data_IF_830553713294
#
_entry.id   IF_830553713294
#
_cell.length_a   1.000
_cell.length_b   1.000
_cell.length_c   1.000
_cell.angle_alpha   90.00
_cell.angle_beta   90.00
_cell.angle_gamma   90.00
#
_symmetry.space_group_name_H-M   'P 1'
#
loop_
_entity.id
_entity.type
_entity.pdbx_description
1 polymer ?
#
# COMPACT_ATOMS: atom_id res chain seq x y z
N UNK A 1 28.70 -2.97 18.14
CA UNK A 1 28.03 -3.71 17.46
C UNK A 1 27.84 -2.59 16.29
N UNK A 2 28.36 -2.69 14.68
CA UNK A 2 27.53 -2.21 14.07
C UNK A 2 26.62 -2.60 13.55
N UNK A 3 25.01 -1.90 13.87
CA UNK A 3 23.59 -2.21 13.49
C UNK A 3 23.68 -2.54 12.32
N UNK A 4 23.32 -3.44 11.71
CA UNK A 4 22.70 -3.53 10.33
C UNK A 4 21.29 -2.46 9.71
N UNK A 5 21.70 -1.66 8.52
CA UNK A 5 20.74 -1.09 8.77
C UNK A 5 19.11 -1.63 8.12
N UNK A 6 18.16 -1.94 8.90
CA UNK A 6 17.05 -2.37 8.72
C UNK A 6 16.64 -2.48 7.16
N UNK A 7 16.02 -3.40 6.34
CA UNK A 7 15.66 -3.63 5.62
C UNK A 7 13.83 -4.01 5.24
N UNK A 8 13.26 -3.70 4.25
CA UNK A 8 11.80 -4.40 4.19
C UNK A 8 11.46 -3.92 2.92
N UNK A 9 11.29 -4.58 2.13
CA UNK A 9 11.02 -4.37 0.58
C UNK A 9 10.10 -5.21 0.10
N UNK A 10 8.55 -4.62 0.16
CA UNK A 10 7.51 -4.65 -0.17
C UNK A 10 6.75 -5.43 -1.22
N UNK A 11 7.87 -5.13 -2.59
CA UNK A 11 8.11 -5.89 -3.67
C UNK A 11 8.41 -7.59 -3.17
N UNK A 12 9.10 -8.06 -2.73
CA UNK A 12 9.93 -9.24 -2.49
C UNK A 12 9.36 -9.71 -0.68
N UNK A 13 9.14 -9.12 -0.11
CA UNK A 13 8.86 -9.52 1.23
C UNK A 13 7.36 -9.22 1.58
N UNK A 14 6.76 -10.59 1.99
CA UNK A 14 5.37 -10.77 2.25
C UNK A 14 4.81 -10.06 3.51
N UNK A 15 3.20 -9.01 2.30
CA UNK A 15 2.84 -8.26 3.56
C UNK A 15 1.29 -8.18 3.27
N UNK A 16 1.15 -8.27 1.83
CA UNK A 16 -0.49 -8.25 1.60
C UNK A 16 -1.18 -9.75 1.54
N UNK A 17 -2.28 -9.19 2.79
CA UNK A 17 -3.11 -10.54 2.75
C UNK A 17 -3.96 -11.00 1.82
N UNK A 18 -4.36 -11.91 1.54
CA UNK A 18 -5.11 -12.01 0.07
C UNK A 18 -6.16 -13.48 0.31
N UNK A 19 -6.97 -13.28 -0.24
CA UNK A 19 -7.99 -14.99 -0.11
C UNK A 19 -7.49 -15.30 -1.36
N UNK A 20 -7.25 -16.97 -1.45
CA UNK A 20 -7.17 -17.31 -2.47
C UNK A 20 -8.67 -17.87 -3.29
N UNK A 21 -8.31 -18.60 -4.24
CA UNK A 21 -9.80 -19.23 -4.99
C UNK A 21 -10.82 -20.53 -3.96
N UNK A 22 -9.76 -21.14 -3.53
CA UNK A 22 -10.24 -21.84 -2.29
C UNK A 22 -10.46 -21.37 -1.03
N UNK A 23 -10.69 -20.10 -0.83
CA UNK A 23 -11.11 -19.66 0.31
C UNK A 23 -10.10 -19.52 1.56
N UNK A 24 -8.86 -20.43 1.12
CA UNK A 24 -7.87 -19.83 2.29
C UNK A 24 -7.24 -18.73 1.95
N UNK A 25 -6.89 -17.92 3.21
CA UNK A 25 -5.65 -17.16 3.45
C UNK A 25 -4.33 -17.08 3.20
N UNK A 26 -3.57 -15.94 2.41
CA UNK A 26 -2.25 -16.31 2.10
C UNK A 26 -1.64 -15.08 2.05
N UNK A 27 -0.43 -15.00 2.86
CA UNK A 27 0.43 -13.95 2.28
C UNK A 27 1.49 -13.17 1.70
N UNK A 28 1.16 -12.86 0.73
CA UNK A 28 2.24 -12.82 -0.20
C UNK A 28 2.46 -11.15 -0.50
N UNK A 29 3.93 -11.17 -1.16
CA UNK A 29 4.49 -9.60 -1.91
C UNK A 29 3.87 -9.12 -2.85
N UNK A 30 4.15 -8.17 -3.66
CA UNK A 30 3.58 -7.76 -4.87
C UNK A 30 3.93 -7.99 -6.19
N UNK A 31 5.17 -8.76 -6.25
CA UNK A 31 5.57 -9.45 -7.40
C UNK A 31 4.33 -10.77 -7.53
N UNK A 32 4.40 -11.62 -6.03
CA UNK A 32 3.58 -12.64 -6.34
C UNK A 32 1.78 -12.29 -6.52
N UNK A 33 1.23 -10.96 -5.96
CA UNK A 33 -0.17 -10.67 -5.77
C UNK A 33 -0.48 -10.18 -7.38
N UNK A 34 0.73 -9.51 -8.07
CA UNK A 34 0.70 -9.24 -9.03
C UNK A 34 0.28 -10.10 -10.30
N UNK A 35 1.70 -11.48 -10.52
CA UNK A 35 1.97 -12.27 -10.70
C UNK A 35 0.65 -13.53 -10.86
N UNK A 36 0.06 -13.83 -9.79
CA UNK A 36 -0.61 -14.94 -9.29
C UNK A 36 -2.17 -14.10 -9.28
N UNK A 37 -2.48 -12.38 -9.69
CA UNK A 37 -3.56 -11.98 -9.48
C UNK A 37 -5.10 -12.78 -10.18
N UNK A 38 -4.89 -13.93 -10.94
CA UNK A 38 -5.88 -14.48 -11.32
C UNK A 38 -6.53 -15.87 -10.96
N UNK A 39 -5.25 -16.20 -9.40
CA UNK A 39 -5.54 -17.26 -8.96
C UNK A 39 -5.91 -17.22 -7.24
N UNK A 40 -6.22 -15.42 -7.74
CA UNK A 40 -6.50 -14.62 -5.87
C UNK A 40 -7.96 -14.30 -6.26
N UNK A 41 -8.57 -14.51 -5.58
CA UNK A 41 -10.23 -13.86 -5.12
C UNK A 41 -10.16 -12.54 -4.86
N UNK A 42 -9.59 -12.13 -3.88
CA UNK A 42 -9.84 -11.45 -3.85
C UNK A 42 -8.58 -10.18 -2.91
N UNK A 43 -8.51 -9.19 -2.25
CA UNK A 43 -7.38 -8.73 -0.75
C UNK A 43 -8.61 -8.77 0.28
N UNK A 44 -7.77 -9.47 1.44
CA UNK A 44 -8.26 -9.92 2.79
C UNK A 44 -7.34 -8.90 4.00
N UNK A 45 -7.76 -7.61 3.87
CA UNK A 45 -7.61 -6.51 4.90
C UNK A 45 -8.30 -6.78 5.63
N UNK A 46 -7.80 -6.56 7.22
CA UNK A 46 -8.55 -6.16 8.30
C UNK A 46 -9.08 -4.74 8.30
N UNK A 47 -8.73 -3.88 7.53
CA UNK A 47 -8.89 -2.44 7.57
C UNK A 47 -9.17 -2.53 6.30
N UNK A 48 -10.55 -1.60 5.62
CA UNK A 48 -11.08 -1.45 4.26
C UNK A 48 -10.52 -0.63 3.02
N UNK A 49 -9.55 -0.01 4.64
CA UNK A 49 -8.72 1.31 3.99
C UNK A 49 -7.78 0.62 3.83
N UNK A 50 -6.91 -0.25 4.46
CA UNK A 50 -5.79 -0.94 3.49
C UNK A 50 -6.16 -1.72 2.51
N UNK A 51 -7.17 -2.27 2.45
CA UNK A 51 -7.43 -2.93 1.04
C UNK A 51 -7.69 -1.74 0.18
N UNK A 52 -7.97 -0.45 0.14
CA UNK A 52 -8.21 0.35 -1.10
C UNK A 52 -7.30 0.50 -1.18
N UNK A 53 -5.90 1.04 -0.34
CA UNK A 53 -4.79 1.61 -0.69
C UNK A 53 -3.66 0.79 -1.35
N UNK A 54 -3.99 -0.11 -0.93
CA UNK A 54 -3.00 -1.49 -1.89
C UNK A 54 -3.69 -1.81 -2.85
N UNK A 55 -5.03 -2.05 -3.13
CA UNK A 55 -5.72 -1.79 -4.64
C UNK A 55 -5.05 -0.77 -5.35
N UNK A 56 -5.34 0.28 -5.44
CA UNK A 56 -4.71 1.21 -5.80
C UNK A 56 -3.36 1.33 -6.01
N UNK A 57 -2.34 0.61 -5.31
CA UNK A 57 -1.07 1.62 -5.05
C UNK A 57 -0.99 0.10 -6.28
N UNK A 58 -1.55 -1.25 -6.79
CA UNK A 58 -1.19 -2.12 -7.69
C UNK A 58 -1.93 -1.56 -8.80
N UNK A 59 -2.78 -0.94 -8.87
CA UNK A 59 -3.39 -0.06 -10.22
C UNK A 59 -2.57 0.85 -10.77
N UNK A 60 -1.61 1.34 -9.62
CA UNK A 60 -0.72 2.60 -10.33
C UNK A 60 0.41 1.94 -10.62
N UNK A 61 0.78 0.73 -10.34
CA UNK A 61 1.86 -0.39 -10.72
C UNK A 61 1.58 -0.43 -12.27
N UNK A 62 0.26 -1.40 -11.94
CA UNK A 62 -0.24 -1.78 -13.56
C UNK A 62 -0.36 -1.04 -14.61
N UNK A 63 -0.63 0.48 -14.12
CA UNK A 63 -0.90 1.50 -15.62
C UNK A 63 1.14 1.72 -16.14
N UNK A 64 1.37 2.30 -15.45
CA UNK A 64 3.10 2.26 -15.71
C UNK A 64 3.38 1.07 -16.70
N UNK A 65 3.39 0.08 -16.03
CA UNK A 65 3.88 -1.39 -16.44
C UNK A 65 2.64 -1.67 -17.69
N UNK A 66 1.90 -1.19 -17.73
CA UNK A 66 0.94 -1.41 -19.44
C UNK A 66 0.83 -0.91 -20.40
N UNK A 67 0.91 0.61 -19.89
CA UNK A 67 0.61 1.97 -20.60
C UNK A 67 -0.35 2.09 -21.38
N UNK A 68 -1.48 1.35 -21.18
CA UNK A 68 -2.80 1.15 -22.29
C UNK A 68 -3.10 2.34 -22.78
N UNK A 69 -3.01 2.64 -24.25
CA UNK A 69 -3.18 3.99 -24.91
C UNK A 69 -4.52 3.79 -25.83
N UNK A 70 -5.44 2.49 -25.70
CA UNK A 70 -6.32 2.59 -26.43
C UNK A 70 -7.30 1.65 -25.63
N UNK A 71 -8.51 1.78 -25.86
CA UNK A 71 -9.85 0.40 -25.28
C UNK A 71 -9.54 -0.71 -26.10
N UNK A 72 -8.93 -0.78 -27.14
CA UNK A 72 -7.84 -1.83 -27.14
C UNK A 72 -6.96 -2.89 -26.61
N UNK A 73 -6.21 -2.18 -26.36
CA UNK A 73 -5.25 -2.33 -25.06
C UNK A 73 -5.84 -2.83 -24.05
N UNK A 74 -7.09 -2.34 -23.00
CA UNK A 74 -7.11 -2.60 -21.92
C UNK A 74 -8.46 -3.96 -22.54
N UNK A 75 -9.11 -4.08 -23.94
CA UNK A 75 -9.57 -5.43 -24.18
C UNK A 75 -8.73 -6.62 -24.10
N UNK A 76 -7.55 -6.63 -25.22
CA UNK A 76 -6.48 -7.09 -25.30
C UNK A 76 -6.20 -7.79 -23.93
N UNK A 77 -5.72 -7.21 -22.75
CA UNK A 77 -5.44 -7.20 -21.30
C UNK A 77 -6.54 -8.23 -20.59
N UNK A 78 -7.65 -7.53 -20.61
CA UNK A 78 -8.57 -8.26 -20.51
C UNK A 78 -9.10 -10.22 -20.73
N UNK A 79 -8.53 -9.85 -22.09
CA UNK A 79 -8.97 -11.20 -22.52
C UNK A 79 -7.50 -12.13 -22.32
N UNK A 80 -6.51 -11.94 -22.35
CA UNK A 80 -5.10 -12.53 -21.61
C UNK A 80 -5.24 -13.10 -20.37
N UNK A 81 -6.43 -12.65 -19.57
CA UNK A 81 -6.82 -13.13 -17.95
C UNK A 81 -5.60 -13.20 -17.20
N UNK A 82 -4.53 -12.60 -17.25
CA UNK A 82 -3.54 -12.58 -16.55
C UNK A 82 -2.51 -11.46 -16.81
N UNK A 83 -1.68 -10.94 -15.89
CA UNK A 83 -0.92 -10.28 -16.14
C UNK A 83 0.59 -10.64 -16.19
N UNK A 84 1.19 -10.51 -17.18
CA UNK A 84 2.56 -11.09 -18.11
C UNK A 84 3.81 -10.47 -17.53
N UNK A 85 4.41 -11.32 -16.59
CA UNK A 85 5.94 -10.92 -15.74
C UNK A 85 6.68 -10.60 -16.80
N UNK A 86 6.61 -10.66 -18.37
CA UNK A 86 7.81 -9.94 -18.94
C UNK A 86 7.24 -8.35 -19.04
N UNK A 87 5.85 -7.99 -18.87
CA UNK A 87 5.79 -6.62 -19.13
C UNK A 87 5.60 -6.23 -17.59
N UNK A 88 5.56 -6.44 -16.55
CA UNK A 88 6.13 -6.36 -15.74
C UNK A 88 7.82 -6.19 -14.67
N UNK A 89 8.11 -6.85 -15.25
CA UNK A 89 9.85 -6.74 -15.32
C UNK A 89 10.15 -5.92 -15.53
N UNK A 90 10.39 -4.70 -16.57
CA UNK A 90 10.87 -3.45 -16.61
C UNK A 90 10.64 -2.28 -15.77
N UNK A 91 9.53 -2.36 -14.91
CA UNK A 91 8.50 -1.91 -13.77
C UNK A 91 10.09 -2.18 -12.97
N UNK A 92 9.81 -3.84 -12.55
CA UNK A 92 10.29 -4.31 -11.41
C UNK A 92 11.80 -3.69 -11.56
N UNK A 93 12.86 -4.18 -12.21
CA UNK A 93 14.15 -3.44 -12.60
C UNK A 93 13.97 -2.14 -12.48
N UNK A 94 13.53 -1.41 -12.62
CA UNK A 94 13.29 0.40 -12.35
C UNK A 94 13.34 0.34 -11.04
N UNK A 95 12.52 -0.01 -10.51
CA UNK A 95 11.56 0.91 -9.28
C UNK A 95 11.29 -0.30 -7.95
N UNK A 96 11.65 -1.36 -8.20
CA UNK A 96 11.47 -2.11 -7.06
C UNK A 96 12.41 -1.72 -5.92
N UNK A 97 13.66 -1.18 -5.91
CA UNK A 97 14.53 -0.68 -5.20
C UNK A 97 13.66 0.60 -4.11
N UNK A 98 13.01 0.99 -4.57
CA UNK A 98 12.37 2.28 -4.21
C UNK A 98 10.74 1.94 -3.47
N UNK A 99 10.98 0.13 -3.18
CA UNK A 99 9.86 -0.03 -2.36
C UNK A 99 10.54 -0.61 -1.23
N UNK A 100 11.37 -0.10 -0.43
CA UNK A 100 12.05 -0.81 0.75
C UNK A 100 11.68 0.50 1.60
N UNK A 101 10.78 0.08 2.73
CA UNK A 101 10.72 0.96 3.83
C UNK A 101 11.75 1.64 4.45
N UNK A 102 13.18 1.12 5.02
CA UNK A 102 14.04 1.36 5.30
C UNK A 102 15.11 1.83 4.43
N UNK A 103 14.79 2.17 3.56
CA UNK A 103 15.77 2.59 2.43
C UNK A 103 16.41 4.17 3.00
N UNK A 104 17.91 4.24 3.00
CA UNK A 104 18.80 5.24 3.63
C UNK A 104 18.48 6.51 2.29
N UNK A 105 18.30 5.97 1.42
CA UNK A 105 18.49 7.07 -0.02
C UNK A 105 16.85 7.69 -0.63
N UNK A 106 15.89 6.41 -0.77
CA UNK A 106 14.52 6.81 -0.80
C UNK A 106 13.45 5.27 -0.19
N UNK A 107 13.14 5.84 0.88
CA UNK A 107 13.04 5.06 1.66
C UNK A 107 10.93 5.20 1.09
N UNK A 108 10.34 4.02 1.00
CA UNK A 108 8.82 3.95 0.33
C UNK A 108 8.07 4.54 1.22
N UNK A 109 7.35 5.72 0.46
CA UNK A 109 6.42 6.89 0.15
C UNK A 109 6.69 7.48 1.95
N UNK A 110 7.92 7.75 1.74
CA UNK A 110 8.54 8.60 2.96
C UNK A 110 10.00 9.67 2.23
N UNK A 111 10.42 10.76 3.29
CA UNK A 111 11.02 11.26 2.60
C UNK A 111 12.55 11.09 3.40
N UNK A 112 13.72 11.10 2.70
CA UNK A 112 14.95 10.47 3.43
C UNK A 112 15.95 12.01 3.83
N UNK A 113 15.09 12.79 3.92
CA UNK A 113 15.52 14.26 4.53
C UNK A 113 15.48 14.20 6.20
N UNK A 114 14.90 12.72 6.57
CA UNK A 114 14.83 13.20 7.77
C UNK A 114 15.30 12.10 8.44
N UNK A 115 16.49 12.03 9.52
CA UNK A 115 16.75 10.80 10.13
C UNK A 115 16.19 9.41 10.56
N UNK A 116 16.72 8.46 10.37
CA UNK A 116 16.49 7.51 10.83
C UNK A 116 16.50 7.22 12.49
N UNK A 117 17.44 7.62 12.95
CA UNK A 117 17.49 7.95 14.15
C UNK A 117 17.00 9.64 14.94
N UNK A 118 15.94 9.48 15.44
CA UNK A 118 15.29 11.05 15.99
C UNK A 118 16.29 11.54 16.69
N UNK A 119 17.21 12.95 16.89
CA UNK A 119 17.52 13.33 17.53
C UNK A 119 17.04 14.08 18.48
N UNK A 120 17.27 14.40 20.25
CA UNK A 120 16.42 14.24 21.33
C UNK A 120 15.93 15.26 21.36
N UNK A 121 15.87 16.29 20.54
CA UNK A 121 15.04 17.77 20.17
C UNK A 121 13.96 17.51 19.29
N UNK A 122 13.78 16.35 18.27
CA UNK A 122 12.99 15.94 17.63
C UNK A 122 11.70 15.72 18.32
N UNK A 123 10.79 16.11 17.71
CA UNK A 123 9.22 16.21 18.57
C UNK A 123 8.67 15.05 17.47
N UNK A 124 9.20 13.52 17.61
CA UNK A 124 8.32 12.22 16.62
C UNK A 124 6.78 12.43 16.66
N UNK A 125 6.31 12.15 16.53
CA UNK A 125 4.47 11.85 15.92
C UNK A 125 4.18 10.76 16.38
N UNK A 126 3.28 10.06 17.12
CA UNK A 126 3.23 8.82 17.97
C UNK A 126 2.99 7.65 16.64
N UNK A 127 3.38 6.40 16.43
CA UNK A 127 3.02 5.80 15.36
C UNK A 127 1.06 5.42 14.65
N UNK A 128 0.54 5.29 15.94
CA UNK A 128 -1.22 5.83 15.81
C UNK A 128 -1.61 6.44 14.91
N UNK A 129 -0.68 7.39 14.17
CA UNK A 129 -0.74 8.04 13.21
C UNK A 129 -1.25 7.76 11.96
N UNK A 130 -0.30 6.64 11.50
CA UNK A 130 -0.45 6.02 10.62
C UNK A 130 -1.94 4.96 10.58
N UNK A 131 -2.54 4.87 11.44
CA UNK A 131 -3.94 4.39 11.07
C UNK A 131 -5.20 5.41 12.00
N UNK A 132 -5.66 5.29 10.75
CA UNK A 132 -6.82 6.36 11.25
C UNK A 132 -7.68 6.05 11.68
N UNK A 133 -8.02 4.72 12.08
CA UNK A 133 -9.06 4.26 12.52
C UNK A 133 -8.65 4.19 14.16
N UNK A 134 -7.35 4.32 14.58
CA UNK A 134 -6.76 4.31 15.96
C UNK A 134 -6.66 5.93 16.42
N UNK A 135 -7.44 5.97 17.66
CA UNK A 135 -7.01 7.32 18.43
C UNK A 135 -5.45 7.56 18.52
N UNK A 136 -5.02 8.84 18.38
CA UNK A 136 -3.55 9.08 18.04
C UNK A 136 -3.50 10.85 18.48
N UNK A 137 -2.49 11.12 19.86
CA UNK A 137 -2.14 12.04 19.89
C UNK A 137 -3.52 13.08 20.68
N UNK A 138 -4.25 13.70 20.60
CA UNK A 138 -5.15 14.85 21.14
C UNK A 138 -7.06 13.98 20.40
N UNK A 139 -6.84 12.89 19.85
CA UNK A 139 -7.66 11.94 19.47
C UNK A 139 -8.63 11.77 20.71
N UNK A 140 -9.99 11.90 20.83
CA UNK A 140 -10.24 11.42 22.35
C UNK A 140 -10.19 9.69 22.02
N UNK A 141 -9.74 8.87 23.18
CA UNK A 141 -10.11 7.61 23.48
C UNK A 141 -11.04 6.77 23.82
N UNK A 142 -11.91 6.28 22.46
CA UNK A 142 -13.23 5.19 22.69
C UNK A 142 -12.98 3.85 22.89
N UNK A 143 -13.34 2.90 23.79
CA UNK A 143 -13.03 1.71 24.10
C UNK A 143 -12.13 0.81 23.13
N UNK A 144 -11.01 1.96 23.53
CA UNK A 144 -9.08 0.86 22.89
C UNK A 144 -8.35 1.04 24.47
N UNK A 145 -7.49 0.26 24.52
CA UNK A 145 -6.32 0.31 25.76
C UNK A 145 -4.93 0.09 25.39
N UNK A 146 -5.15 1.38 23.64
CA UNK A 146 -3.80 1.65 23.23
C UNK A 146 -3.60 2.67 23.53
N UNK A 147 -2.19 3.35 24.02
CA UNK A 147 -1.64 4.91 24.47
C UNK A 147 -0.62 4.79 23.38
N UNK A 148 -0.26 6.13 22.85
CA UNK A 148 0.60 6.38 22.10
C UNK A 148 2.08 6.26 22.42
N UNK A 149 2.68 5.82 23.64
CA UNK A 149 3.65 5.78 23.63
C UNK A 149 3.97 4.22 23.96
N UNK A 150 3.00 3.22 24.06
CA UNK A 150 2.98 1.72 24.13
C UNK A 150 2.58 1.35 22.78
N UNK A 151 2.51 1.98 21.72
CA UNK A 151 2.06 1.03 20.28
C UNK A 151 3.58 0.82 19.84
N UNK A 152 3.39 -0.16 19.28
CA UNK A 152 4.73 -0.61 18.05
C UNK A 152 3.95 -1.33 16.96
N UNK A 153 4.65 -1.03 15.81
CA UNK A 153 3.64 -1.92 14.70
C UNK A 153 4.76 -2.15 13.89
N UNK A 154 4.56 -3.55 13.17
CA UNK A 154 5.07 -4.23 12.58
C UNK A 154 5.37 -3.59 11.04
N UNK A 155 6.87 -3.71 10.80
CA UNK A 155 6.99 -2.96 9.28
C UNK A 155 5.99 -3.05 8.68
N UNK A 156 5.21 -4.39 8.13
CA UNK A 156 3.86 -3.80 7.18
C UNK A 156 3.03 -3.38 7.45
N UNK A 157 2.79 -3.54 9.04
CA UNK A 157 1.60 -2.26 9.36
C UNK A 157 1.94 -0.79 8.68
N UNK A 158 3.08 -0.79 9.43
CA UNK A 158 3.94 1.05 8.78
C UNK A 158 3.29 1.00 7.30
N UNK A 159 3.82 0.18 6.75
CA UNK A 159 3.54 0.28 5.32
C UNK A 159 2.42 0.41 4.74
N UNK A 160 1.34 -0.21 5.07
CA UNK A 160 0.01 0.29 4.43
C UNK A 160 -0.95 0.95 5.14
N UNK A 161 -0.20 1.88 6.65
CA UNK A 161 -0.74 3.42 7.26
C UNK A 161 0.37 4.29 6.10
N UNK A 162 1.48 3.77 5.69
CA UNK A 162 1.52 5.21 4.69
C UNK A 162 0.76 4.75 3.71
N UNK A 163 0.59 3.74 2.97
CA UNK A 163 -0.80 4.00 1.57
C UNK A 163 -1.70 4.51 2.30
N UNK A 164 -2.52 4.27 3.27
CA UNK A 164 -3.37 4.74 3.68
C UNK A 164 -3.76 6.40 3.43
N UNK A 165 -2.82 7.18 4.20
CA UNK A 165 -2.37 8.34 4.27
C UNK A 165 -2.78 9.23 3.02
N UNK A 166 -2.68 8.58 2.27
CA UNK A 166 -2.60 10.00 0.57
C UNK A 166 -4.01 10.04 0.52
N UNK A 167 -4.65 8.63 0.41
CA UNK A 167 -6.12 8.89 -0.18
C UNK A 167 -6.78 8.79 0.96
N UNK A 168 -6.95 9.07 2.45
CA UNK A 168 -7.43 8.85 3.43
C UNK A 168 -7.32 9.87 4.48
N UNK A 169 -6.22 10.74 4.37
CA UNK A 169 -6.30 11.43 5.29
C UNK A 169 -6.98 12.73 5.96
N UNK A 170 -7.64 13.12 7.03
CA UNK A 170 -8.77 14.24 7.35
C UNK A 170 -7.67 15.15 7.31
N UNK A 171 -8.08 16.52 7.32
CA UNK A 171 -8.12 17.83 7.51
C UNK A 171 -7.25 17.85 9.13
N UNK A 172 -6.29 17.10 9.33
CA UNK A 172 -5.91 16.73 10.98
C UNK A 172 -5.13 18.19 11.78
N UNK A 173 -5.35 19.02 11.72
CA UNK A 173 -4.26 20.35 11.91
C UNK A 173 -3.39 20.28 11.46
N UNK A 174 -2.13 21.01 11.77
CA UNK A 174 -1.10 21.64 11.09
C UNK A 174 0.13 20.95 10.70
N UNK A 175 0.27 21.04 9.14
CA UNK A 175 1.25 20.18 9.07
C UNK A 175 0.65 18.54 8.32
N UNK A 176 -0.29 18.41 8.23
CA UNK A 176 -1.12 16.93 7.65
C UNK A 176 -2.45 17.86 6.61
N UNK A 177 -1.67 17.60 5.18
CA UNK A 177 -2.31 17.73 4.06
C UNK A 177 -3.98 16.98 3.75
N UNK A 178 -5.16 17.18 3.73
CA UNK A 178 -5.60 16.59 3.14
C UNK A 178 -5.72 15.63 2.28
N UNK A 179 -6.39 14.55 2.35
CA UNK A 179 -6.61 13.50 1.03
C UNK A 179 -6.77 14.21 -0.17
N UNK A 180 -5.79 13.29 -1.03
CA UNK A 180 -5.71 14.09 -2.23
C UNK A 180 -7.08 14.41 -3.31
N UNK A 181 -8.66 13.30 -2.88
CA UNK A 181 -9.76 13.42 -3.37
C UNK A 181 -10.48 14.28 -2.30
N UNK A 182 -9.73 15.00 -1.45
CA UNK A 182 -11.06 15.55 -0.50
C UNK A 182 -11.48 14.61 0.46
N UNK A 183 -12.07 15.36 1.22
CA UNK A 183 -12.54 15.35 2.87
C UNK A 183 -14.06 14.71 2.78
N UNK A 184 -15.00 13.98 3.14
CA UNK A 184 -14.10 12.68 3.04
C UNK A 184 -14.34 12.38 1.45
N UNK A 185 -13.28 11.39 1.54
CA UNK A 185 -13.07 10.87 -0.15
C UNK A 185 -14.29 9.68 -0.06
N UNK A 186 -14.83 10.10 -1.81
CA UNK A 186 -15.60 8.60 -2.20
C UNK A 186 -14.67 8.24 -3.29
N UNK A 187 -14.69 6.45 -2.77
CA UNK A 187 -14.01 5.64 -4.31
C UNK A 187 -15.32 4.70 -4.37
N UNK A 188 -15.03 4.36 -5.49
CA UNK A 188 -15.60 3.11 -6.01
C UNK A 188 -14.41 2.46 -7.03
N UNK A 189 -14.76 0.82 -5.97
CA UNK A 189 -13.98 0.12 -7.06
C UNK A 189 -14.75 -1.33 -7.81
N UNK A 190 -14.42 -1.18 -8.59
CA UNK A 190 -14.53 -2.83 -9.84
C UNK A 190 -14.57 -4.15 -8.92
N UNK A 191 -15.52 -4.41 -8.82
CA UNK A 191 -15.25 -6.09 -8.42
C UNK A 191 -15.25 -7.17 -9.32
N UNK A 192 -14.97 -8.15 -9.19
CA UNK A 192 -14.65 -9.06 -10.26
C UNK A 192 -14.38 -10.38 -9.67
N UNK A 193 -14.86 -11.99 -10.16
CA UNK A 193 -14.66 -12.99 -9.56
C UNK A 193 -13.24 -13.41 -9.40
N UNK A 194 -11.75 -12.72 -9.40
CA UNK A 194 -10.86 -12.97 -9.16
C UNK A 194 -10.04 -11.27 -9.35
N UNK A 195 -8.96 -10.62 -8.04
CA UNK A 195 -8.47 -10.20 -8.15
C UNK A 195 -7.64 -9.41 -9.57
N UNK A 196 -7.29 -10.22 -10.88
CA UNK A 196 -7.04 -9.83 -11.94
C UNK A 196 -8.40 -9.36 -12.41
N UNK A 197 -8.95 -9.86 -12.56
CA UNK A 197 -10.43 -9.04 -13.29
C UNK A 197 -10.47 -7.80 -12.39
N UNK A 198 -10.83 -7.51 -11.01
CA UNK A 198 -10.66 -5.83 -9.90
C UNK A 198 -9.45 -5.18 -10.48
N UNK A 199 -8.22 -5.45 -10.64
CA UNK A 199 -7.29 -5.02 -10.93
C UNK A 199 -7.55 -4.21 -12.43
N UNK A 200 -7.64 -5.32 -13.67
CA UNK A 200 -8.23 -5.08 -14.84
C UNK A 200 -8.85 -4.36 -14.88
N UNK A 201 -10.26 -4.03 -14.59
CA UNK A 201 -11.16 -3.29 -14.75
C UNK A 201 -11.22 -1.66 -14.22
N UNK A 202 -10.04 -1.54 -12.76
CA UNK A 202 -9.59 -0.37 -12.92
C UNK A 202 -9.02 0.28 -13.14
N UNK A 203 -7.98 -0.15 -14.50
CA UNK A 203 -7.20 0.42 -15.52
C UNK A 203 -7.76 1.44 -16.14
N UNK A 204 -7.39 2.90 -16.70
CA UNK A 204 -7.80 3.88 -17.04
C UNK A 204 -6.95 3.51 -18.64
N UNK A 205 -7.39 4.56 -19.66
CA UNK A 205 -6.53 5.27 -20.76
C UNK A 205 -6.08 6.48 -20.65
#
# INVERSE_FOLDING_TARGET
>A
MTQSTPSFNLWHEPWITVERLDGKLDILNIRQVLTKAHHIRALYEPSPLDGFSIHRLLVAILQDAYQPESRRDLKKLWQDGQFSTALLQPFEQRYAARFDLFSAKAPFLQSADLSLQPAKTDKPKPVGYLLLEQPAGTAVTHYTHAYDDTQQFCSHCAAKGLLVIPAFASSGGAGIKPSINGVPPIYVLPGGQTLFASLCASLTL
#
